data_IF_546758380752
#
_entry.id   IF_546758380752
#
_cell.length_a   1.000
_cell.length_b   1.000
_cell.length_c   1.000
_cell.angle_alpha   90.00
_cell.angle_beta   90.00
_cell.angle_gamma   90.00
#
_symmetry.space_group_name_H-M   'P 1'
#
loop_
_entity.id
_entity.type
_entity.pdbx_description
1 polymer ?
#
# COMPACT_ATOMS: atom_id res chain seq x y z
N UNK A 1 -19.61 -61.17 10.17
CA UNK A 1 -20.10 -60.30 10.16
C UNK A 1 -19.83 -59.17 9.17
N UNK A 2 -20.48 -59.31 8.04
CA UNK A 2 -19.98 -58.51 6.78
C UNK A 2 -20.80 -57.35 6.18
N UNK A 3 -20.27 -56.45 6.67
CA UNK A 3 -20.23 -54.70 6.05
C UNK A 3 -20.81 -54.54 4.75
N UNK A 4 -22.00 -55.05 3.97
CA UNK A 4 -22.65 -54.33 2.64
C UNK A 4 -22.10 -53.06 2.23
N UNK A 5 -21.39 -52.45 1.59
CA UNK A 5 -21.25 -50.99 1.22
C UNK A 5 -22.32 -51.21 -0.15
N UNK A 6 -23.39 -50.35 0.00
CA UNK A 6 -23.77 -49.84 -0.93
C UNK A 6 -23.43 -49.39 -2.03
N UNK A 7 -23.36 -49.61 -3.16
CA UNK A 7 -22.78 -48.79 -4.09
C UNK A 7 -23.92 -47.52 -4.90
N UNK A 8 -23.59 -46.33 -4.44
CA UNK A 8 -24.29 -45.34 -4.81
C UNK A 8 -24.06 -44.62 -6.39
N UNK A 9 -25.23 -45.44 -7.17
CA UNK A 9 -24.74 -45.13 -8.90
C UNK A 9 -24.53 -43.63 -9.07
N UNK A 10 -23.68 -43.03 -9.65
CA UNK A 10 -23.37 -41.74 -9.77
C UNK A 10 -24.79 -41.24 -11.01
N UNK A 11 -25.45 -41.94 -11.69
CA UNK A 11 -26.94 -41.09 -11.87
C UNK A 11 -27.59 -40.68 -11.42
N UNK A 12 -27.88 -41.54 -10.11
CA UNK A 12 -28.65 -41.18 -9.35
C UNK A 12 -28.44 -40.05 -8.28
N UNK A 13 -27.32 -40.00 -8.36
CA UNK A 13 -26.64 -38.71 -7.36
C UNK A 13 -26.74 -37.51 -8.62
N UNK A 14 -26.46 -37.64 -9.74
CA UNK A 14 -27.21 -36.56 -10.76
C UNK A 14 -28.62 -36.00 -10.88
N UNK A 15 -29.55 -37.09 -10.99
CA UNK A 15 -30.59 -37.17 -10.83
C UNK A 15 -31.67 -36.35 -9.47
N UNK A 16 -30.84 -36.26 -8.45
CA UNK A 16 -31.27 -35.53 -6.95
C UNK A 16 -30.54 -34.06 -7.20
N UNK A 17 -29.41 -33.76 -7.63
CA UNK A 17 -28.94 -32.41 -7.69
C UNK A 17 -29.53 -32.01 -8.77
N UNK A 18 -30.45 -32.02 -9.65
CA UNK A 18 -31.33 -31.29 -10.94
C UNK A 18 -32.48 -30.64 -10.45
N UNK A 19 -33.38 -31.05 -9.52
CA UNK A 19 -34.61 -30.50 -9.22
C UNK A 19 -34.26 -29.35 -7.63
N UNK A 20 -32.94 -29.07 -7.21
CA UNK A 20 -33.04 -27.68 -6.70
C UNK A 20 -33.24 -26.37 -7.29
N UNK A 21 -34.47 -25.58 -7.67
CA UNK A 21 -34.80 -24.53 -8.41
C UNK A 21 -33.66 -23.23 -8.34
N UNK A 22 -32.69 -23.43 -9.44
CA UNK A 22 -31.64 -22.30 -9.04
C UNK A 22 -32.17 -21.27 -10.05
N UNK A 23 -33.51 -20.49 -9.38
CA UNK A 23 -34.04 -19.35 -9.32
C UNK A 23 -34.18 -17.85 -8.27
N UNK A 24 -33.82 -18.62 -6.76
CA UNK A 24 -34.19 -18.00 -6.01
C UNK A 24 -33.06 -17.23 -5.11
N UNK A 25 -31.94 -17.69 -5.41
CA UNK A 25 -30.35 -17.70 -3.82
C UNK A 25 -29.55 -16.88 -4.25
N UNK A 26 -29.89 -16.16 -5.74
CA UNK A 26 -28.72 -14.81 -6.25
C UNK A 26 -28.93 -13.59 -5.57
N UNK A 27 -30.21 -13.23 -5.36
CA UNK A 27 -30.75 -12.64 -5.32
C UNK A 27 -30.86 -11.37 -3.51
N UNK A 28 -29.99 -12.29 -2.73
CA UNK A 28 -29.47 -11.56 -1.06
C UNK A 28 -28.35 -11.38 -1.08
N UNK A 29 -27.12 -11.37 -1.82
CA UNK A 29 -25.85 -10.22 -2.12
C UNK A 29 -26.23 -9.51 -2.60
N UNK A 30 -27.09 -8.47 -1.92
CA UNK A 30 -27.00 -7.08 -2.83
C UNK A 30 -25.62 -6.77 -2.06
N UNK A 31 -24.59 -6.57 -3.15
CA UNK A 31 -23.17 -5.88 -2.33
C UNK A 31 -23.64 -4.34 -2.11
N UNK A 32 -24.35 -3.89 -1.16
CA UNK A 32 -24.56 -2.42 -0.51
C UNK A 32 -22.88 -1.82 -1.27
N UNK A 33 -23.43 -1.30 -2.01
CA UNK A 33 -22.17 -0.44 -2.47
C UNK A 33 -22.00 0.36 -1.30
N UNK A 34 -20.34 0.19 -0.40
CA UNK A 34 -19.59 0.96 0.44
C UNK A 34 -20.43 2.06 0.32
N UNK A 35 -21.24 3.29 1.41
CA UNK A 35 -20.88 4.48 1.42
C UNK A 35 -20.09 5.10 1.23
N UNK A 36 -20.06 5.95 -0.60
CA UNK A 36 -19.36 6.60 -0.77
C UNK A 36 -18.32 7.31 -0.01
N UNK A 37 -17.18 7.08 0.05
CA UNK A 37 -15.96 7.33 1.36
C UNK A 37 -16.05 8.58 1.88
N UNK A 38 -17.15 8.98 2.99
CA UNK A 38 -17.18 10.12 3.43
C UNK A 38 -16.31 10.92 4.21
N UNK A 39 -15.85 11.87 3.55
CA UNK A 39 -14.26 12.37 4.34
C UNK A 39 -13.20 12.61 3.27
N UNK A 40 -13.77 13.11 2.07
CA UNK A 40 -12.43 13.40 1.39
C UNK A 40 -11.32 14.89 2.63
N UNK A 41 -10.50 14.57 2.87
CA UNK A 41 -9.64 15.15 4.10
C UNK A 41 -8.49 15.50 2.99
N UNK A 42 -8.70 16.86 2.75
CA UNK A 42 -8.31 17.97 1.39
C UNK A 42 -7.25 17.98 2.61
N UNK A 43 -5.88 17.93 2.84
CA UNK A 43 -4.56 18.68 2.79
C UNK A 43 -4.54 19.33 1.05
N UNK A 44 -4.15 20.62 1.44
CA UNK A 44 -3.92 21.51 -0.12
C UNK A 44 -5.01 21.40 -1.34
N UNK A 45 -6.36 20.79 -1.20
CA UNK A 45 -6.61 20.29 -2.14
C UNK A 45 -6.98 18.67 -2.99
N UNK A 46 -5.65 17.44 -2.38
CA UNK A 46 -5.57 16.77 -2.17
C UNK A 46 -6.59 15.73 -1.24
N UNK A 47 -7.01 14.66 -2.06
CA UNK A 47 -7.88 13.65 -1.25
C UNK A 47 -6.84 12.43 -1.28
N UNK A 48 -6.85 11.45 0.60
CA UNK A 48 -6.55 11.39 1.06
C UNK A 48 -7.47 9.30 0.60
N UNK A 49 -7.53 9.14 -0.46
CA UNK A 49 -8.09 7.51 -0.88
C UNK A 49 -7.74 6.84 -2.12
N UNK A 50 -7.69 5.93 -2.08
CA UNK A 50 -7.23 4.96 -2.84
C UNK A 50 -5.92 4.66 -2.92
N UNK A 51 -5.08 4.42 -3.88
CA UNK A 51 -3.49 3.91 -3.97
C UNK A 51 -2.95 4.85 -3.38
N UNK A 52 -1.45 4.56 -2.35
CA UNK A 52 -0.75 5.50 -1.67
C UNK A 52 0.85 4.22 -1.98
N UNK A 53 1.21 3.72 -2.93
CA UNK A 53 2.30 2.76 -3.00
C UNK A 53 3.87 3.44 -1.90
N UNK A 54 4.05 2.44 -1.60
CA UNK A 54 5.41 3.07 -0.99
C UNK A 54 6.49 2.98 -2.07
N UNK A 55 7.18 4.01 -2.38
CA UNK A 55 8.28 3.79 -3.19
C UNK A 55 9.37 2.97 -2.48
N UNK A 56 10.16 2.98 -3.63
CA UNK A 56 11.83 2.48 -3.24
C UNK A 56 13.00 2.83 -3.14
N UNK A 57 14.19 2.67 -2.50
CA UNK A 57 15.04 3.54 -2.77
C UNK A 57 15.86 3.13 -3.68
N UNK A 58 15.87 3.43 -4.72
CA UNK A 58 16.78 2.85 -6.52
C UNK A 58 18.51 3.83 -5.86
N UNK A 59 19.42 3.23 -5.31
CA UNK A 59 20.98 3.17 -5.45
C UNK A 59 21.65 2.98 -7.21
N UNK A 60 22.68 4.20 -7.35
CA UNK A 60 23.71 4.43 -8.12
C UNK A 60 24.78 2.87 -8.14
N UNK A 61 25.60 2.87 -9.04
CA UNK A 61 26.34 2.04 -9.43
C UNK A 61 27.32 2.09 -8.17
N UNK A 62 27.77 3.44 -7.67
CA UNK A 62 28.17 3.81 -6.28
C UNK A 62 27.78 4.13 -4.82
N UNK A 63 26.61 3.21 -5.14
CA UNK A 63 25.70 3.02 -3.81
C UNK A 63 25.49 4.89 -3.20
N UNK A 64 24.79 5.28 -4.32
CA UNK A 64 24.54 6.63 -3.80
C UNK A 64 22.69 7.01 -3.77
N UNK A 65 21.85 7.45 -3.76
CA UNK A 65 20.49 7.43 -3.83
C UNK A 65 20.47 7.86 -5.44
N UNK A 66 19.51 7.08 -6.22
CA UNK A 66 19.68 7.81 -7.74
C UNK A 66 18.30 8.52 -7.52
N UNK A 67 18.41 9.79 -7.21
CA UNK A 67 17.47 10.52 -7.58
C UNK A 67 16.25 10.97 -8.84
N UNK A 68 17.01 10.56 -10.02
CA UNK A 68 16.93 10.24 -11.01
C UNK A 68 15.40 8.89 -11.00
N UNK A 69 16.34 7.79 -10.95
CA UNK A 69 15.14 6.76 -10.53
C UNK A 69 14.42 7.01 -9.79
N UNK A 70 14.49 8.03 -8.48
CA UNK A 70 13.14 7.86 -7.65
C UNK A 70 12.48 9.28 -7.97
N UNK A 71 12.84 10.13 -8.89
CA UNK A 71 11.90 10.69 -9.57
C UNK A 71 10.88 9.86 -10.82
N UNK A 72 11.87 8.78 -11.45
CA UNK A 72 11.00 8.06 -12.04
C UNK A 72 9.82 7.34 -11.49
N UNK A 73 9.89 6.85 -10.41
CA UNK A 73 8.76 6.86 -9.78
C UNK A 73 7.59 7.18 -9.30
N UNK A 74 7.87 8.84 -8.95
CA UNK A 74 6.75 9.86 -9.16
C UNK A 74 6.33 9.77 -10.39
N UNK A 75 6.93 10.47 -11.78
CA UNK A 75 6.56 10.70 -12.61
C UNK A 75 5.33 9.24 -13.25
N UNK A 76 5.67 7.80 -12.65
CA UNK A 76 5.00 6.66 -13.41
C UNK A 76 3.60 6.88 -12.31
N UNK A 77 3.29 7.20 -11.26
CA UNK A 77 2.53 7.11 -10.37
C UNK A 77 1.39 8.33 -10.87
N UNK A 78 2.28 9.68 -11.12
CA UNK A 78 1.40 10.20 -11.84
C UNK A 78 0.64 10.34 -12.93
N UNK A 79 1.13 9.95 -14.10
CA UNK A 79 0.76 9.13 -15.34
C UNK A 79 -0.21 7.89 -15.37
N UNK A 80 -0.29 7.24 -14.15
CA UNK A 80 -0.99 5.79 -13.99
C UNK A 80 -2.08 6.31 -13.14
N UNK A 81 -2.49 7.60 -13.11
CA UNK A 81 -3.68 7.91 -12.30
C UNK A 81 -3.46 7.93 -10.67
N UNK A 82 -2.09 7.57 -10.19
CA UNK A 82 -2.07 7.02 -8.25
C UNK A 82 -2.26 8.20 -7.94
N UNK A 83 -3.76 8.44 -6.85
CA UNK A 83 -3.63 9.84 -5.69
C UNK A 83 -2.56 9.91 -4.69
N UNK A 84 -1.83 9.14 -4.66
CA UNK A 84 -0.85 9.50 -3.63
C UNK A 84 0.81 8.44 -3.91
N UNK A 85 1.67 9.21 -3.05
CA UNK A 85 2.77 8.17 -2.57
C UNK A 85 3.48 8.12 -1.46
N UNK A 86 3.97 7.71 -0.78
CA UNK A 86 4.47 7.22 0.48
C UNK A 86 6.51 6.81 0.43
N UNK A 87 6.60 8.26 0.78
CA UNK A 87 8.57 7.89 0.81
C UNK A 87 9.55 8.64 2.01
N UNK A 88 10.46 8.15 2.60
CA UNK A 88 10.50 6.89 3.10
C UNK A 88 9.78 5.81 3.96
N UNK A 89 9.41 4.51 3.60
CA UNK A 89 8.79 3.51 4.46
C UNK A 89 9.42 1.93 4.83
N UNK A 90 8.93 1.72 5.61
CA UNK A 90 9.83 0.15 5.36
C UNK A 90 10.25 -0.52 4.33
N UNK A 91 9.05 -0.53 3.63
CA UNK A 91 9.54 -1.11 1.79
C UNK A 91 10.52 -0.55 1.19
N UNK A 92 10.28 1.09 1.47
CA UNK A 92 12.14 1.68 0.93
C UNK A 92 12.98 1.88 1.24
N UNK A 93 13.52 0.71 2.32
CA UNK A 93 14.45 0.66 3.24
C UNK A 93 15.00 2.02 3.90
N UNK A 94 14.23 2.69 4.73
CA UNK A 94 14.36 4.52 5.23
C UNK A 94 15.34 3.90 6.14
N UNK A 95 15.44 2.57 6.96
CA UNK A 95 16.85 2.89 7.64
C UNK A 95 18.33 2.48 6.97
N UNK A 96 18.37 2.37 6.02
CA UNK A 96 19.94 2.25 5.32
C UNK A 96 20.02 3.55 4.20
N UNK A 97 18.72 4.34 4.11
CA UNK A 97 19.30 6.16 3.96
C UNK A 97 19.99 6.68 4.98
N UNK A 98 21.06 7.68 5.13
CA UNK A 98 21.53 8.96 5.69
C UNK A 98 20.71 10.18 5.73
N UNK A 99 20.66 11.16 6.49
CA UNK A 99 19.59 11.93 6.75
C UNK A 99 19.81 12.60 5.45
N UNK A 100 20.96 12.97 4.81
CA UNK A 100 21.47 13.85 3.58
C UNK A 100 20.63 13.06 2.23
N UNK A 101 20.41 11.87 2.51
CA UNK A 101 19.95 11.45 1.14
C UNK A 101 18.33 11.50 1.14
N UNK A 102 17.63 11.53 2.77
CA UNK A 102 16.38 12.19 2.64
C UNK A 102 15.90 13.22 2.76
N UNK A 103 17.05 13.99 3.13
CA UNK A 103 16.62 15.19 2.77
C UNK A 103 16.35 15.64 1.06
N UNK A 104 17.99 15.19 0.13
CA UNK A 104 17.74 15.48 -0.66
C UNK A 104 16.77 14.53 -1.83
N UNK A 105 16.45 13.59 -1.25
CA UNK A 105 15.18 12.74 -1.71
C UNK A 105 14.13 13.34 -1.76
N UNK A 106 13.32 13.98 -0.87
CA UNK A 106 12.19 14.36 -0.42
C UNK A 106 11.87 15.67 -1.26
N UNK A 107 13.43 16.71 -1.40
CA UNK A 107 13.50 18.06 -2.21
C UNK A 107 12.91 17.23 -4.00
N UNK A 108 14.08 16.31 -3.98
CA UNK A 108 13.67 15.88 -5.70
C UNK A 108 12.35 15.65 -5.78
N UNK A 109 11.90 14.49 -4.77
CA UNK A 109 10.47 14.17 -5.18
C UNK A 109 8.84 14.74 -5.68
N UNK A 110 9.14 16.29 -4.28
CA UNK A 110 8.03 16.93 -4.38
C UNK A 110 8.45 18.37 -5.36
N UNK A 111 9.73 18.49 -6.00
CA UNK A 111 10.02 18.66 -7.29
C UNK A 111 9.51 18.13 -8.50
N UNK A 112 9.84 17.10 -8.62
CA UNK A 112 9.45 15.89 -9.49
C UNK A 112 7.50 15.77 -9.52
N UNK A 113 6.95 15.99 -8.51
CA UNK A 113 5.37 16.26 -7.94
C UNK A 113 5.08 17.21 -8.57
N UNK A 114 5.63 18.29 -8.69
CA UNK A 114 4.97 19.32 -8.73
C UNK A 114 4.23 19.64 -10.15
N UNK A 115 2.98 20.18 -9.91
CA UNK A 115 1.83 20.81 -11.17
C UNK A 115 1.09 18.99 -11.72
N UNK A 116 1.66 17.69 -10.16
CA UNK A 116 0.97 16.37 -10.53
C UNK A 116 0.11 16.15 -10.04
N UNK A 117 -0.90 15.69 -9.92
CA UNK A 117 -2.27 15.07 -9.01
C UNK A 117 -2.04 14.20 -7.78
N UNK A 118 -0.58 13.62 -8.23
CA UNK A 118 -0.31 12.50 -7.33
C UNK A 118 0.07 13.60 -5.41
N UNK A 119 -0.43 12.95 -4.83
CA UNK A 119 0.25 13.43 -3.56
C UNK A 119 1.35 13.00 -2.96
N UNK A 120 2.55 13.97 -2.02
CA UNK A 120 3.80 13.60 -1.73
C UNK A 120 3.91 13.25 -0.71
N UNK A 121 3.77 12.16 0.25
CA UNK A 121 3.74 12.05 1.31
C UNK A 121 5.19 11.70 2.47
N UNK A 122 5.61 12.41 2.66
CA UNK A 122 7.18 11.98 3.48
C UNK A 122 7.08 11.10 4.68
N UNK A 123 8.09 10.16 4.63
CA UNK A 123 8.04 9.29 5.81
C UNK A 123 8.93 10.13 6.87
N UNK A 124 8.98 10.54 8.02
CA UNK A 124 9.18 10.89 9.21
C UNK A 124 9.92 10.16 10.01
N UNK A 125 9.97 8.91 10.11
CA UNK A 125 10.35 8.46 11.11
C UNK A 125 11.56 8.13 11.60
N UNK A 126 12.66 8.08 12.59
CA UNK A 126 13.59 8.13 12.94
C UNK A 126 14.73 6.33 13.74
N UNK A 127 15.50 6.35 13.49
CA UNK A 127 16.06 5.36 14.56
C UNK A 127 16.31 5.60 15.78
N UNK A 128 16.26 4.68 17.17
CA UNK A 128 16.64 4.91 18.34
C UNK A 128 15.72 5.74 19.14
N UNK A 129 14.32 5.79 18.29
CA UNK A 129 13.54 7.12 19.12
C UNK A 129 13.91 8.69 18.80
N UNK A 130 14.74 9.00 17.82
CA UNK A 130 15.14 10.17 17.95
C UNK A 130 14.29 11.19 17.25
N UNK A 131 13.57 11.98 18.26
CA UNK A 131 12.27 12.65 18.03
C UNK A 131 12.70 13.77 17.26
N UNK A 132 13.81 14.51 17.53
CA UNK A 132 14.10 15.25 17.21
C UNK A 132 14.56 15.58 15.39
N UNK A 133 14.94 14.65 15.37
CA UNK A 133 15.25 13.97 14.28
C UNK A 133 14.20 14.29 13.16
N UNK A 134 13.09 13.36 13.97
CA UNK A 134 11.60 12.92 12.96
C UNK A 134 10.96 14.10 13.28
N UNK A 135 11.36 15.46 13.92
CA UNK A 135 10.60 16.96 13.86
C UNK A 135 11.38 17.50 13.26
N UNK A 136 12.26 17.06 12.67
CA UNK A 136 13.02 18.05 11.77
C UNK A 136 13.41 17.92 10.34
N UNK A 137 12.82 16.08 10.71
CA UNK A 137 12.22 15.68 8.83
C UNK A 137 10.60 16.34 8.51
N UNK A 138 9.78 16.35 9.53
CA UNK A 138 8.73 16.82 9.42
C UNK A 138 8.85 18.45 9.35
N UNK A 139 9.52 19.59 9.70
CA UNK A 139 9.64 20.59 9.20
C UNK A 139 10.23 21.14 7.68
N UNK A 140 11.11 19.80 7.58
CA UNK A 140 12.08 20.03 5.79
C UNK A 140 10.88 19.71 4.90
N UNK A 141 10.08 18.64 5.15
CA UNK A 141 8.77 18.00 4.17
C UNK A 141 7.74 19.30 4.14
N UNK A 142 7.36 19.92 5.32
CA UNK A 142 6.87 21.28 5.25
C UNK A 142 7.15 22.31 4.32
N UNK A 143 8.55 22.91 4.65
CA UNK A 143 9.62 23.76 3.72
C UNK A 143 9.33 23.56 2.43
N UNK A 144 9.48 22.57 2.03
CA UNK A 144 10.03 21.74 0.54
C UNK A 144 8.48 21.72 0.08
N UNK A 145 7.39 21.46 0.91
CA UNK A 145 6.18 21.80 -0.13
C UNK A 145 5.29 20.34 -0.40
N UNK A 146 5.60 19.30 0.50
CA UNK A 146 5.18 17.96 0.58
C UNK A 146 3.75 18.03 1.24
N UNK A 147 2.51 17.26 0.49
CA UNK A 147 1.32 17.49 0.95
C UNK A 147 1.05 17.02 2.08
N UNK A 148 1.76 15.96 2.56
CA UNK A 148 1.23 15.19 4.18
C UNK A 148 3.12 14.62 4.41
N UNK A 149 2.87 14.02 5.66
CA UNK A 149 3.67 13.50 6.19
C UNK A 149 3.19 12.14 7.05
N UNK A 150 4.23 10.93 7.14
CA UNK A 150 3.77 9.67 7.66
C UNK A 150 5.25 9.29 8.34
N UNK A 151 4.25 8.53 9.79
CA UNK A 151 5.43 7.77 10.31
C UNK A 151 5.21 6.19 10.89
N UNK A 152 6.34 5.89 11.30
CA UNK A 152 5.95 4.45 11.98
C UNK A 152 5.82 4.75 13.46
N UNK A 153 5.49 4.32 14.24
CA UNK A 153 5.87 4.70 16.00
C UNK A 153 7.12 4.83 16.02
N UNK A 154 7.40 5.22 17.30
CA UNK A 154 8.31 5.07 18.00
C UNK A 154 8.35 3.32 18.63
N UNK A 155 9.39 2.75 19.75
CA UNK A 155 9.02 1.57 20.53
C UNK A 155 8.91 2.65 22.01
N UNK A 156 7.93 1.93 22.38
CA UNK A 156 7.48 1.97 24.02
C UNK A 156 6.20 2.44 24.33
N UNK A 157 5.67 2.18 25.24
CA UNK A 157 4.10 2.49 26.00
C UNK A 157 3.56 3.22 24.68
N UNK A 158 2.33 2.55 25.00
CA UNK A 158 0.94 3.69 24.46
C UNK A 158 0.73 5.15 24.34
N UNK A 159 1.44 5.65 26.00
CA UNK A 159 1.21 7.12 25.93
C UNK A 159 2.94 7.43 25.38
N UNK A 160 3.68 6.89 25.33
CA UNK A 160 5.27 7.48 24.65
C UNK A 160 4.58 7.74 23.07
N UNK A 161 4.05 6.40 22.81
CA UNK A 161 3.29 6.66 21.25
C UNK A 161 2.66 7.77 21.02
N UNK A 162 1.96 7.98 22.14
CA UNK A 162 1.20 9.21 21.61
C UNK A 162 1.44 10.38 21.76
N UNK A 163 2.71 10.43 22.83
CA UNK A 163 3.28 11.64 22.84
C UNK A 163 4.13 11.78 21.84
N UNK A 164 4.69 11.03 21.18
CA UNK A 164 5.56 10.83 19.84
C UNK A 164 4.74 11.86 18.58
N UNK A 165 3.88 11.15 18.49
CA UNK A 165 2.62 11.66 17.34
C UNK A 165 2.08 12.90 17.83
N UNK A 166 1.34 13.58 18.67
CA UNK A 166 1.43 14.53 19.52
C UNK A 166 2.90 15.56 18.90
N UNK A 167 4.00 15.46 19.28
CA UNK A 167 4.86 16.40 18.81
C UNK A 167 5.12 16.57 17.42
N UNK A 168 5.45 15.54 16.67
CA UNK A 168 5.42 15.46 15.02
C UNK A 168 4.07 16.20 14.42
N UNK A 169 3.09 15.81 14.87
CA UNK A 169 2.06 16.78 14.72
C UNK A 169 1.40 18.51 15.36
N UNK A 170 2.57 18.48 16.21
CA UNK A 170 2.43 20.14 16.65
C UNK A 170 3.71 20.49 15.42
N UNK A 171 4.30 20.20 15.36
CA UNK A 171 6.11 20.77 14.51
C UNK A 171 5.39 21.02 12.96
N UNK A 172 4.27 21.06 12.35
CA UNK A 172 3.91 21.34 11.38
C UNK A 172 2.08 21.46 10.83
N UNK A 173 1.71 21.86 10.20
CA UNK A 173 0.51 22.12 9.84
C UNK A 173 -0.37 20.65 8.65
N UNK A 174 0.75 20.28 8.46
CA UNK A 174 0.39 18.87 7.36
C UNK A 174 -0.61 17.76 7.87
N UNK A 175 -0.81 17.70 7.26
CA UNK A 175 -1.79 16.26 6.89
C UNK A 175 -0.96 15.29 7.93
N UNK A 176 -1.52 14.19 9.04
CA UNK A 176 -0.56 12.95 9.29
C UNK A 176 -0.84 11.77 9.10
N UNK A 177 -0.28 11.11 8.55
CA UNK A 177 -0.53 9.47 8.46
C UNK A 177 0.33 9.36 9.71
N UNK A 178 -0.57 8.37 10.55
CA UNK A 178 0.28 6.88 11.71
C UNK A 178 0.00 6.00 11.05
N UNK A 179 1.27 5.12 11.58
CA UNK A 179 0.86 3.39 10.95
C UNK A 179 1.23 3.11 11.98
N UNK A 180 0.27 1.98 12.47
CA UNK A 180 0.13 1.23 13.34
C UNK A 180 0.82 -0.33 13.24
N UNK A 181 1.98 -0.83 14.09
CA UNK A 181 2.45 -2.67 14.17
C UNK A 181 2.06 -2.87 15.59
N UNK A 182 2.96 -4.23 15.16
CA UNK A 182 2.61 -4.85 16.31
C UNK A 182 1.11 -5.11 16.74
N UNK A 183 0.85 -5.31 18.41
CA UNK A 183 -0.49 -4.78 18.89
C UNK A 183 -1.38 -4.02 19.45
N UNK A 184 -0.69 -2.44 18.43
CA UNK A 184 -1.04 -1.34 18.94
C UNK A 184 -2.73 -1.23 19.03
N UNK A 185 -2.98 -0.76 20.39
CA UNK A 185 -4.84 -0.95 20.44
C UNK A 185 -5.74 0.26 19.17
N UNK A 186 -6.77 0.09 18.95
CA UNK A 186 -7.95 0.67 18.47
C UNK A 186 -8.01 1.72 19.40
N UNK A 187 -8.25 2.03 20.56
CA UNK A 187 -7.97 3.01 21.16
C UNK A 187 -6.96 4.22 21.00
N UNK A 188 -5.56 3.43 21.25
CA UNK A 188 -4.73 3.99 21.39
C UNK A 188 -4.46 4.98 19.74
N UNK A 189 -5.01 4.47 18.57
CA UNK A 189 -5.45 4.98 17.34
C UNK A 189 -6.19 6.21 17.44
N UNK A 190 -7.43 6.09 18.03
CA UNK A 190 -8.82 6.76 18.36
C UNK A 190 -7.81 8.13 19.68
N UNK A 191 -7.73 7.50 20.06
CA UNK A 191 -6.96 8.74 21.01
C UNK A 191 -6.15 9.60 20.10
N UNK A 192 -5.61 9.05 19.79
CA UNK A 192 -4.49 10.32 18.57
C UNK A 192 -4.85 11.13 17.56
N UNK A 193 -6.14 10.31 17.22
CA UNK A 193 -6.84 10.87 16.03
C UNK A 193 -7.79 11.72 16.72
N UNK A 194 -8.58 11.75 17.87
CA UNK A 194 -9.33 13.05 18.39
C UNK A 194 -8.19 14.09 19.45
N UNK A 195 -6.97 13.80 19.15
CA UNK A 195 -6.49 14.59 20.25
C UNK A 195 -5.03 15.44 19.40
N UNK A 196 -4.66 15.02 18.43
CA UNK A 196 -3.84 15.66 17.76
C UNK A 196 -4.65 15.51 16.13
N UNK A 197 -5.25 17.10 15.84
CA UNK A 197 -5.75 17.61 14.82
C UNK A 197 -5.57 17.27 13.21
N UNK A 198 -3.69 17.21 13.22
CA UNK A 198 -3.08 17.21 12.18
C UNK A 198 -3.38 15.75 11.30
N UNK A 199 -3.95 14.45 12.81
CA UNK A 199 -3.74 13.34 12.38
C UNK A 199 -5.35 12.80 11.11
N UNK A 200 -5.24 12.87 10.02
CA UNK A 200 -5.99 12.32 8.97
C UNK A 200 -6.27 10.79 8.49
N UNK A 201 -4.83 10.18 8.50
CA UNK A 201 -5.32 8.70 7.85
C UNK A 201 -4.10 8.16 9.32
N UNK A 202 -4.76 6.49 9.25
CA UNK A 202 -4.08 5.28 9.72
C UNK A 202 -3.91 4.27 8.82
N UNK A 203 -2.89 4.11 8.71
CA UNK A 203 -2.05 2.98 8.17
C UNK A 203 -2.62 1.92 8.90
N UNK A 204 -3.01 0.80 8.88
CA UNK A 204 -2.95 0.08 9.77
C UNK A 204 -2.52 -1.21 9.67
N UNK A 205 -1.75 -1.39 10.22
CA UNK A 205 -1.19 -3.11 10.71
C UNK A 205 -0.58 -4.09 11.55
N UNK A 206 -1.07 -3.12 12.74
CA UNK A 206 -1.59 -4.30 13.72
C UNK A 206 -2.04 -5.46 13.89
N UNK A 207 -1.99 -6.30 14.72
CA UNK A 207 -2.74 -7.24 14.90
C UNK A 207 -3.42 -8.07 13.15
N UNK A 208 -4.75 -8.26 13.05
CA UNK A 208 -5.57 -8.34 12.24
C UNK A 208 -6.61 -6.69 11.92
N UNK A 209 -5.66 -6.53 10.86
CA UNK A 209 -6.53 -5.54 10.37
C UNK A 209 -8.23 -5.20 10.15
N UNK A 210 -8.50 -6.51 9.51
CA UNK A 210 -9.69 -7.05 8.57
C UNK A 210 -10.36 -6.71 10.13
N UNK A 211 -10.37 -7.44 11.36
CA UNK A 211 -10.92 -7.58 12.60
C UNK A 211 -11.38 -6.07 13.00
N UNK A 212 -10.40 -5.25 12.78
CA UNK A 212 -9.84 -3.66 13.38
C UNK A 212 -10.80 -2.54 12.79
N UNK A 213 -10.90 -2.64 11.53
CA UNK A 213 -11.23 -1.40 10.25
C UNK A 213 -12.85 -1.06 10.83
N UNK A 214 -13.35 -1.30 11.36
CA UNK A 214 -14.96 -1.53 11.35
C UNK A 214 -14.93 -0.78 12.78
N UNK A 215 -14.57 -1.61 13.91
CA UNK A 215 -14.22 -0.60 15.04
C UNK A 215 -13.48 0.55 14.81
N UNK A 216 -12.72 0.85 14.70
CA UNK A 216 -12.09 2.28 14.02
C UNK A 216 -12.95 3.23 13.18
N UNK A 217 -13.78 2.65 12.17
CA UNK A 217 -14.36 3.61 11.67
C UNK A 217 -15.74 4.28 12.91
N UNK A 218 -16.40 3.22 13.54
CA UNK A 218 -17.27 3.61 14.35
C UNK A 218 -16.41 4.13 15.50
N UNK A 219 -15.52 4.54 15.74
CA UNK A 219 -15.54 5.25 17.05
C UNK A 219 -14.66 6.53 16.61
N UNK A 220 -14.30 6.81 15.35
CA UNK A 220 -13.81 8.11 14.60
C UNK A 220 -14.96 8.59 13.78
N UNK A 221 -16.59 8.30 14.05
CA UNK A 221 -17.55 8.47 12.81
C UNK A 221 -17.12 8.47 11.55
N UNK A 222 -16.89 7.46 10.92
CA UNK A 222 -16.15 7.31 9.45
C UNK A 222 -15.00 8.69 9.12
N UNK A 223 -14.87 9.56 9.71
CA UNK A 223 -14.05 10.57 9.69
C UNK A 223 -12.18 10.49 9.66
N UNK A 224 -11.28 9.26 10.06
CA UNK A 224 -10.00 8.69 10.01
C UNK A 224 -10.40 8.10 8.96
N UNK A 225 -9.66 8.36 7.66
CA UNK A 225 -9.25 7.22 6.66
C UNK A 225 -8.39 6.49 7.37
N UNK A 226 -8.93 4.82 7.08
CA UNK A 226 -7.89 3.46 7.05
C UNK A 226 -7.83 3.33 6.12
N UNK A 227 -6.34 3.02 5.83
CA UNK A 227 -5.44 1.94 4.72
C UNK A 227 -4.73 1.07 4.54
N UNK A 228 -4.76 0.38 3.88
CA UNK A 228 -4.30 -1.27 3.90
C UNK A 228 -2.89 -1.13 3.91
N UNK A 229 -1.89 -1.71 4.62
CA UNK A 229 -0.52 -2.63 4.51
C UNK A 229 -0.56 -3.36 3.88
N UNK A 230 0.43 -4.30 4.11
CA UNK A 230 0.64 -6.22 4.25
C UNK A 230 0.70 -6.29 2.63
N UNK A 231 1.14 -5.28 2.00
CA UNK A 231 1.60 -6.30 0.73
C UNK A 231 0.28 -5.74 -0.20
N UNK A 232 -1.13 -5.60 0.64
CA UNK A 232 -2.60 -5.26 -0.33
C UNK A 232 -3.02 -6.44 -0.79
N UNK A 233 -2.61 -7.32 0.32
CA UNK A 233 -3.11 -9.00 -0.70
C UNK A 233 -4.39 -8.97 -0.43
N UNK A 234 -5.38 -8.66 0.04
CA UNK A 234 -6.89 -8.92 0.40
C UNK A 234 -7.55 -7.52 0.41
N UNK A 235 -6.77 -7.18 -0.83
CA UNK A 235 -7.55 -5.70 -1.03
C UNK A 235 -9.57 -5.82 -1.52
N UNK A 236 -9.94 -7.01 -2.01
CA UNK A 236 -11.33 -7.10 -2.23
C UNK A 236 -12.16 -7.16 -0.88
N UNK A 237 -11.59 -8.18 0.03
CA UNK A 237 -12.09 -7.86 1.45
C UNK A 237 -12.19 -6.34 2.03
N UNK A 238 -10.59 -5.99 2.14
CA UNK A 238 -10.56 -4.73 2.35
C UNK A 238 -11.27 -3.68 2.60
N UNK A 239 -11.60 -3.56 0.90
CA UNK A 239 -12.67 -2.36 -0.04
C UNK A 239 -14.19 -2.54 0.76
N UNK A 240 -14.14 -4.27 0.91
CA UNK A 240 -16.03 -4.96 1.23
C UNK A 240 -16.13 -3.98 2.68
N UNK A 241 -14.91 -4.44 3.14
CA UNK A 241 -14.84 -3.77 5.18
C UNK A 241 -14.61 -2.24 5.27
N UNK A 242 -14.56 -1.64 4.20
CA UNK A 242 -14.06 0.20 4.39
C UNK A 242 -12.80 0.11 4.36
N UNK A 243 -11.96 -0.11 4.15
CA UNK A 243 -10.40 0.58 3.95
C UNK A 243 -10.96 1.62 2.92
N UNK A 244 -10.30 2.43 3.18
CA UNK A 244 -10.34 3.66 2.01
C UNK A 244 -9.04 3.91 1.31
N UNK A 245 -7.58 3.51 1.47
CA UNK A 245 -6.81 3.75 0.99
C UNK A 245 -5.43 2.26 0.87
N UNK A 246 -4.94 2.45 0.13
CA UNK A 246 -4.05 0.99 0.06
C UNK A 246 -2.55 1.35 -0.23
N UNK A 247 -1.91 0.55 -0.03
CA UNK A 247 -0.36 0.82 0.38
C UNK A 247 0.68 -0.34 -0.47
N UNK A 248 0.42 -0.54 -1.51
CA UNK A 248 1.47 -1.60 -2.40
C UNK A 248 2.73 -1.49 -2.08
N UNK A 249 3.47 -2.38 -3.50
CA UNK A 249 4.92 -1.66 -3.56
C UNK A 249 4.42 -0.92 -4.89
N UNK A 250 4.95 -0.02 -5.41
CA UNK A 250 5.03 0.85 -6.68
C UNK A 250 4.78 0.50 -8.27
N UNK A 251 5.83 -0.72 -8.35
CA UNK A 251 5.39 -1.43 -9.82
C UNK A 251 4.10 -1.92 -10.47
N UNK A 252 3.49 -2.37 -9.58
CA UNK A 252 2.01 -2.58 -10.08
C UNK A 252 1.20 -1.58 -9.60
N UNK A 253 1.09 -0.20 -9.31
CA UNK A 253 -0.06 0.82 -8.71
C UNK A 253 -0.87 1.33 -9.08
N UNK A 254 -0.66 1.40 -10.61
CA UNK A 254 -1.22 1.79 -11.45
C UNK A 254 -2.50 0.52 -11.69
N UNK A 255 -1.80 -0.05 -11.70
CA UNK A 255 -2.97 -1.67 -12.25
C UNK A 255 -3.37 -1.35 -10.83
N UNK A 256 -2.79 -1.87 -9.73
CA UNK A 256 -4.06 -1.42 -8.51
C UNK A 256 -5.23 -0.44 -8.37
N UNK A 257 -4.64 0.74 -8.78
CA UNK A 257 -5.47 2.15 -8.91
C UNK A 257 -6.41 1.80 -9.45
N UNK A 258 -6.57 0.98 -10.65
CA UNK A 258 -7.59 0.18 -12.01
C UNK A 258 -8.46 -0.22 -11.22
N UNK A 259 -8.39 -1.33 -10.19
CA UNK A 259 -8.74 -2.19 -9.48
C UNK A 259 -9.40 -1.24 -8.74
N UNK A 260 -9.25 -0.21 -7.67
CA UNK A 260 -9.90 0.50 -6.75
C UNK A 260 -11.21 1.38 -7.72
N UNK A 261 -10.85 2.26 -9.17
CA UNK A 261 -11.47 2.83 -9.67
C UNK A 261 -12.86 1.83 -10.14
N UNK A 262 -12.25 0.87 -10.66
CA UNK A 262 -13.47 -0.14 -11.05
C UNK A 262 -14.70 -0.53 -9.68
N UNK A 263 -13.71 -0.56 -8.42
CA UNK A 263 -14.57 -0.93 -7.33
C UNK A 263 -15.81 0.90 -7.20
N UNK A 264 -14.85 1.83 -6.77
CA UNK A 264 -15.37 2.84 -6.41
C UNK A 264 -16.76 3.02 -7.59
N UNK A 265 -16.49 2.62 -8.95
CA UNK A 265 -17.64 2.60 -9.84
C UNK A 265 -18.95 1.91 -9.62
N UNK A 266 -18.53 0.93 -8.84
CA UNK A 266 -19.80 -0.20 -8.56
C UNK A 266 -19.64 -1.28 -9.52
N UNK A 267 -18.56 -1.43 -10.20
CA UNK A 267 -18.20 -2.98 -10.80
C UNK A 267 -17.11 -3.87 -9.91
N UNK A 268 -17.57 -4.44 -9.27
CA UNK A 268 -17.05 -5.25 -7.80
C UNK A 268 -16.40 -6.56 -8.83
N UNK A 269 -16.79 -6.89 -9.72
CA UNK A 269 -16.37 -8.18 -10.54
C UNK A 269 -15.44 -7.96 -11.32
N UNK A 270 -15.40 -6.92 -12.09
CA UNK A 270 -14.37 -6.23 -13.04
C UNK A 270 -12.82 -5.91 -12.20
N UNK A 271 -13.31 -5.84 -11.12
CA UNK A 271 -12.34 -5.29 -10.17
C UNK A 271 -11.38 -6.81 -9.35
N UNK A 272 -12.47 -7.38 -9.04
CA UNK A 272 -11.68 -8.87 -8.65
C UNK A 272 -11.14 -9.52 -9.83
N UNK A 273 -11.55 -9.30 -11.19
CA UNK A 273 -10.50 -10.02 -12.27
C UNK A 273 -9.31 -9.25 -12.57
N UNK A 274 -9.41 -7.82 -12.23
CA UNK A 274 -8.24 -7.00 -12.58
C UNK A 274 -7.14 -7.40 -10.90
N UNK A 275 -7.47 -7.50 -9.94
CA UNK A 275 -6.93 -8.19 -8.45
C UNK A 275 -6.25 -9.55 -8.81
N UNK A 276 -6.91 -9.90 -9.14
CA UNK A 276 -6.94 -11.62 -9.75
C UNK A 276 -5.57 -11.71 -10.59
N UNK A 277 -5.22 -10.62 -11.60
CA UNK A 277 -4.20 -10.67 -12.62
C UNK A 277 -2.93 -9.74 -11.86
N UNK A 278 -3.29 -9.29 -10.91
CA UNK A 278 -2.22 -8.64 -9.87
C UNK A 278 -1.80 -10.09 -9.18
N UNK A 279 -2.36 -10.75 -8.15
CA UNK A 279 -1.94 -11.59 -7.55
C UNK A 279 -1.41 -12.91 -8.67
N UNK A 280 -1.92 -13.07 -9.75
CA UNK A 280 -0.96 -14.36 -10.58
C UNK A 280 0.30 -13.58 -10.71
N UNK A 281 0.50 -12.43 -11.30
CA UNK A 281 1.85 -11.75 -11.73
C UNK A 281 2.75 -11.88 -10.62
N UNK A 282 2.25 -11.55 -8.75
CA UNK A 282 2.90 -11.68 -7.86
C UNK A 282 3.73 -12.86 -7.74
N UNK A 283 3.45 -14.09 -8.44
CA UNK A 283 3.38 -15.48 -8.34
C UNK A 283 5.10 -15.98 -8.94
N UNK A 284 5.12 -15.07 -9.94
CA UNK A 284 6.38 -15.09 -10.51
C UNK A 284 7.17 -14.67 -9.96
N UNK A 285 8.55 -15.83 -10.10
CA UNK A 285 9.63 -15.36 -8.79
C UNK A 285 10.97 -13.96 -9.49
N UNK A 286 10.84 -13.37 -8.06
CA UNK A 286 11.48 -12.09 -8.40
C UNK A 286 11.10 -11.60 -9.12
N UNK A 287 9.18 -11.65 -9.29
CA UNK A 287 9.17 -10.27 -10.50
C UNK A 287 9.11 -9.05 -9.83
N UNK A 288 8.93 -8.73 -8.52
CA UNK A 288 8.93 -7.66 -7.43
C UNK A 288 9.93 -6.67 -7.39
N UNK A 289 11.46 -7.50 -8.07
CA UNK A 289 12.73 -7.14 -8.10
C UNK A 289 12.49 -5.96 -9.64
N UNK A 290 12.45 -7.17 -10.53
CA UNK A 290 12.49 -6.50 -12.02
C UNK A 290 11.11 -5.85 -12.37
N UNK A 291 10.28 -6.26 -12.29
CA UNK A 291 8.82 -5.14 -12.75
C UNK A 291 9.52 -3.14 -12.71
N UNK A 292 9.83 -3.06 -12.16
CA UNK A 292 10.53 -1.46 -11.88
C UNK A 292 11.36 -1.47 -13.61
N UNK A 293 12.53 -2.07 -13.54
CA UNK A 293 13.39 -2.35 -14.90
C UNK A 293 12.56 -2.49 -15.96
N UNK A 294 11.37 -3.52 -15.73
CA UNK A 294 10.69 -3.98 -17.12
C UNK A 294 9.82 -3.38 -17.44
N UNK A 295 9.56 -2.15 -16.36
CA UNK A 295 8.22 -1.02 -17.68
C UNK A 295 9.22 0.37 -17.23
N UNK A 296 10.50 0.29 -17.16
CA UNK A 296 11.52 1.47 -17.64
C UNK A 296 11.21 2.57 -16.36
N UNK A 297 11.01 1.97 -15.43
CA UNK A 297 11.34 3.07 -14.54
C UNK A 297 12.43 3.18 -13.46
N UNK A 298 12.94 1.94 -13.82
CA UNK A 298 14.44 1.94 -13.28
C UNK A 298 15.53 1.41 -14.80
N UNK A 299 16.87 1.92 -14.18
CA UNK A 299 17.88 1.34 -15.42
C UNK A 299 17.77 -0.08 -14.66
N UNK A 300 18.55 -0.62 -15.59
CA UNK A 300 18.75 -1.75 -15.52
C UNK A 300 19.91 -2.39 -14.51
N UNK A 301 21.31 -1.25 -14.29
CA UNK A 301 22.10 -1.96 -13.41
C UNK A 301 21.37 -0.93 -11.94
N UNK A 302 20.26 -0.45 -11.82
CA UNK A 302 19.65 -0.01 -10.36
C UNK A 302 20.50 -0.89 -9.32
N UNK A 303 20.84 -0.55 -8.21
CA UNK A 303 20.95 -1.04 -6.90
C UNK A 303 19.85 -1.25 -5.63
N UNK A 304 19.66 -1.83 -5.17
CA UNK A 304 19.55 -1.76 -3.92
C UNK A 304 20.19 -2.56 -2.75
N UNK A 305 20.14 -1.04 -1.46
CA UNK A 305 21.08 -1.55 -0.31
C UNK A 305 20.66 -2.46 0.62
N UNK A 306 20.91 -3.45 1.09
CA UNK A 306 20.54 -4.46 1.64
C UNK A 306 19.61 -4.12 3.57
N UNK A 307 18.68 -4.63 3.40
CA UNK A 307 18.16 -4.43 4.93
C UNK A 307 17.97 -5.35 5.86
N UNK A 308 18.53 -5.42 6.67
CA UNK A 308 19.28 -5.73 7.77
C UNK A 308 17.28 -6.17 8.78
N UNK A 309 17.81 -7.46 8.84
CA UNK A 309 16.75 -8.18 9.71
C UNK A 309 15.38 -8.42 8.57
N UNK A 310 15.88 -7.72 7.57
CA UNK A 310 14.44 -7.92 6.09
C UNK A 310 15.01 -9.22 5.29
N UNK A 311 14.81 -10.60 4.94
CA UNK A 311 14.85 -11.13 4.11
C UNK A 311 14.40 -10.37 2.69
N UNK A 312 15.26 -10.96 1.70
CA UNK A 312 15.25 -9.94 0.19
C UNK A 312 14.12 -10.06 -0.66
N UNK A 313 13.03 -9.83 0.15
CA UNK A 313 11.37 -9.56 -0.28
C UNK A 313 10.91 -9.40 0.32
N UNK A 314 10.55 -7.88 0.34
CA UNK A 314 9.57 -6.90 1.18
C UNK A 314 8.46 -7.23 0.40
N UNK A 315 8.01 -8.02 -0.41
CA UNK A 315 6.73 -8.20 -0.96
C UNK A 315 6.87 -9.84 -0.89
N UNK A 316 6.13 -10.68 0.31
CA UNK A 316 5.58 -11.81 0.27
C UNK A 316 6.22 -13.23 -1.16
N UNK A 317 6.87 -12.59 -1.86
CA UNK A 317 7.57 -13.94 -2.99
C UNK A 317 8.72 -14.80 -1.76
N UNK A 318 9.02 -15.82 -2.96
CA UNK A 318 10.06 -16.77 -2.45
C UNK A 318 11.29 -15.81 -2.49
N UNK A 319 12.33 -15.97 -1.45
CA UNK A 319 13.65 -15.32 -1.23
C UNK A 319 14.31 -16.01 -2.08
N UNK A 320 14.35 -14.87 -3.06
CA UNK A 320 15.86 -14.89 -4.26
C UNK A 320 16.81 -15.82 -4.30
N UNK A 321 17.18 -16.68 -4.49
CA UNK A 321 18.26 -18.04 -4.54
C UNK A 321 19.51 -17.55 -5.07
N UNK A 322 19.69 -16.12 -5.60
CA UNK A 322 20.62 -15.50 -6.45
C UNK A 322 20.10 -14.72 -7.40
N UNK A 323 21.01 -13.99 -8.53
CA UNK A 323 20.35 -12.86 -9.62
C UNK A 323 19.64 -13.57 -10.50
N UNK A 324 18.55 -12.72 -10.71
CA UNK A 324 17.67 -12.99 -11.71
C UNK A 324 18.31 -13.59 -13.26
N UNK A 325 18.28 -15.02 -13.59
CA UNK A 325 18.35 -15.12 -14.85
C UNK A 325 17.95 -14.70 -16.04
N UNK A 326 18.14 -14.96 -17.58
CA UNK A 326 17.68 -14.21 -18.45
C UNK A 326 15.60 -14.89 -18.90
N UNK A 327 15.94 -16.05 -18.56
CA UNK A 327 14.62 -16.98 -18.50
C UNK A 327 13.84 -15.54 -17.15
N UNK A 328 14.13 -15.60 -16.09
CA UNK A 328 13.40 -15.13 -14.95
C UNK A 328 13.04 -13.54 -15.94
N UNK A 329 14.01 -13.21 -16.10
CA UNK A 329 13.44 -11.49 -16.30
C UNK A 329 12.40 -11.68 -17.59
N UNK A 330 12.35 -12.50 -18.63
CA UNK A 330 11.75 -12.62 -19.74
C UNK A 330 10.29 -13.20 -19.25
N UNK A 331 10.29 -14.13 -18.54
CA UNK A 331 9.00 -14.17 -17.57
C UNK A 331 8.36 -12.97 -17.08
N UNK A 332 8.81 -12.40 -16.40
CA UNK A 332 8.29 -11.07 -15.82
C UNK A 332 7.86 -10.01 -17.18
N UNK A 333 8.88 -9.92 -18.01
CA UNK A 333 8.62 -9.22 -19.12
C UNK A 333 7.47 -9.86 -20.34
N UNK A 334 7.20 -10.99 -20.06
CA UNK A 334 5.81 -11.90 -20.95
C UNK A 334 4.98 -11.82 -20.81
N UNK A 335 5.49 -11.20 -18.88
CA UNK A 335 3.66 -11.46 -17.97
C UNK A 335 2.90 -10.01 -18.29
N UNK A 336 3.45 -9.21 -18.01
CA UNK A 336 3.42 -7.64 -18.17
C UNK A 336 2.62 -7.78 -19.52
N UNK A 337 3.40 -7.79 -20.36
CA UNK A 337 2.68 -7.85 -21.92
C UNK A 337 1.71 -8.20 -22.24
N UNK A 338 1.48 -9.68 -21.82
CA UNK A 338 0.46 -10.89 -22.16
C UNK A 338 -0.71 -10.83 -21.23
N UNK A 339 -0.74 -10.76 -20.49
CA UNK A 339 -1.69 -10.48 -19.30
C UNK A 339 -2.08 -8.75 -18.49
N UNK A 340 -1.09 -8.07 -18.68
CA UNK A 340 -1.42 -6.69 -18.35
C UNK A 340 -1.22 -5.73 -19.18
N UNK A 341 -0.56 -6.12 -20.63
CA UNK A 341 -0.22 -4.72 -20.93
C UNK A 341 -1.94 -4.06 -21.41
N UNK A 342 -2.94 -4.72 -22.01
CA UNK A 342 -4.29 -3.55 -22.12
C UNK A 342 -4.68 -3.05 -20.78
N UNK A 343 -4.12 -2.74 -19.21
CA UNK A 343 -4.40 -2.26 -18.49
C UNK A 343 -3.77 -1.27 -17.65
N UNK A 344 -2.51 -0.79 -18.21
CA UNK A 344 -1.29 -0.98 -18.10
C UNK A 344 -1.57 1.02 -18.73
N UNK A 345 -1.05 2.16 -18.04
CA UNK A 345 -1.20 3.66 -17.68
C UNK A 345 -0.14 4.73 -17.74
N UNK A 346 1.19 3.71 -17.41
CA UNK A 346 2.34 4.29 -17.47
C UNK A 346 3.38 3.91 -18.61
#
# INVERSE_FOLDING_TARGET
MTLHTADVDRRTLLKTLGSVAAGAALSKYSVAAAPAAAGAHAGAGKVFNGLYPILTSPFTQDNKLDLDCLNNEVTFCNKGGVPGIIWPQIASGWTTLTSAERFAGTESMVAAGKGGRTAIVIGVQTQNNDLPGAIAYAKHAAKTGADAICSLPPSGSADDIVAYYKAIGAATDLPLFIQTIGDMSVDTVVEMFKTIPTVKVVKDEAGDPLKRVTELRAKTDNKLAVFAGKGVRNMIEEMQLGFTGFCPTVGMADIFQRAWELWQAGKPRESYDMFGRIQAFSTITDADQYVMVARGIFKEDTKSRPMPGMGSGGGGGRAATGPMTDADKKAVVDAIHTYLGPYIRG
#
